data_IF_957332812532
#
_entry.id   IF_957332812532
#
_cell.length_a   1.000
_cell.length_b   1.000
_cell.length_c   1.000
_cell.angle_alpha   90.00
_cell.angle_beta   90.00
_cell.angle_gamma   90.00
#
_symmetry.space_group_name_H-M   'P 1'
#
loop_
_entity.id
_entity.type
_entity.pdbx_description
1 polymer ?
#
# COMPACT_ATOMS: atom_id res chain seq x y z
N UNK A 1 -11.83 18.96 14.11
CA UNK A 1 -12.98 18.03 13.34
C UNK A 1 -13.01 16.59 13.86
N UNK A 2 -14.86 16.27 14.27
CA UNK A 2 -15.13 15.21 14.79
C UNK A 2 -15.25 13.95 13.17
N UNK A 3 -15.24 12.78 13.62
CA UNK A 3 -14.85 12.05 12.60
C UNK A 3 -15.97 10.87 13.18
N UNK A 4 -16.94 10.68 12.21
CA UNK A 4 -18.29 9.95 12.53
C UNK A 4 -18.12 8.64 12.59
N UNK A 5 -17.53 8.22 11.49
CA UNK A 5 -17.37 7.05 10.77
C UNK A 5 -16.16 6.49 10.77
N UNK A 6 -15.40 5.93 11.79
CA UNK A 6 -13.56 6.06 11.63
C UNK A 6 -13.64 4.79 10.52
N UNK A 7 -12.47 4.37 9.99
CA UNK A 7 -11.63 3.33 10.10
C UNK A 7 -11.36 2.23 10.80
N UNK A 8 -11.33 0.95 10.59
CA UNK A 8 -10.94 0.43 11.81
C UNK A 8 -9.77 -0.39 11.77
N UNK A 9 -8.91 -0.27 13.32
CA UNK A 9 -7.72 -0.92 13.53
C UNK A 9 -7.36 -2.31 13.48
N UNK A 10 -6.92 -3.36 13.04
CA UNK A 10 -6.43 -4.63 13.46
C UNK A 10 -5.55 -5.01 14.24
N UNK A 11 -5.62 -5.65 15.51
CA UNK A 11 -4.58 -5.23 16.42
C UNK A 11 -4.56 -7.54 16.38
N UNK A 12 -3.30 -8.46 15.90
CA UNK A 12 -3.21 -8.98 16.00
C UNK A 12 -1.58 -9.44 16.78
N UNK A 13 -1.88 -10.98 17.58
CA UNK A 13 -0.75 -11.16 18.24
C UNK A 13 -1.06 -13.34 17.74
N UNK A 14 0.18 -13.84 18.24
CA UNK A 14 -0.08 -15.12 18.51
C UNK A 14 -0.87 -15.34 19.72
N UNK A 15 -1.02 -16.22 19.94
CA UNK A 15 -1.73 -16.76 20.91
C UNK A 15 -1.08 -17.08 22.51
N UNK A 16 0.20 -17.57 22.06
CA UNK A 16 0.95 -17.38 23.32
C UNK A 16 1.37 -15.86 23.61
N UNK A 17 1.06 -14.95 22.93
CA UNK A 17 1.29 -13.56 23.34
C UNK A 17 0.37 -12.74 23.61
N UNK A 18 -0.87 -13.33 23.94
CA UNK A 18 -2.57 -12.44 24.05
C UNK A 18 -2.17 -11.81 25.37
N UNK A 19 -1.13 -11.68 26.22
CA UNK A 19 -0.59 -10.92 27.56
C UNK A 19 0.20 -9.90 26.84
N UNK A 20 0.94 -9.65 25.98
CA UNK A 20 1.36 -8.41 25.71
C UNK A 20 0.57 -7.87 24.65
N UNK A 21 -0.35 -8.57 23.77
CA UNK A 21 -1.34 -7.82 23.13
C UNK A 21 -2.10 -6.74 24.20
N UNK A 22 -2.86 -7.62 25.22
CA UNK A 22 -3.09 -7.02 26.13
C UNK A 22 -2.78 -5.51 26.63
N UNK A 23 -1.80 -6.08 27.11
CA UNK A 23 -0.52 -4.69 27.90
C UNK A 23 -0.39 -3.56 26.93
N UNK A 24 -0.15 -4.06 25.39
CA UNK A 24 0.06 -2.79 24.79
C UNK A 24 -1.23 -2.36 24.28
N UNK A 25 -2.27 -2.82 24.17
CA UNK A 25 -3.67 -2.36 23.87
C UNK A 25 -3.90 -1.76 24.66
N UNK A 26 -3.84 -2.05 26.14
CA UNK A 26 -4.12 -1.07 27.73
C UNK A 26 -2.95 0.18 27.29
N UNK A 27 -1.83 -0.06 27.17
CA UNK A 27 -0.90 1.08 27.10
C UNK A 27 -1.41 2.71 26.37
N UNK A 28 -1.72 1.78 24.70
CA UNK A 28 -2.26 2.91 24.10
C UNK A 28 -3.63 3.00 23.75
N UNK A 29 -4.58 2.41 24.86
CA UNK A 29 -6.18 3.18 25.12
C UNK A 29 -6.67 3.67 26.22
N UNK A 30 -5.24 3.26 27.14
CA UNK A 30 -5.18 3.88 28.12
C UNK A 30 -6.78 2.91 29.58
N UNK A 31 -7.27 1.40 28.59
CA UNK A 31 -8.13 0.57 29.84
C UNK A 31 -7.75 -0.73 28.77
N UNK A 32 -7.90 -1.50 29.67
CA UNK A 32 -7.48 -3.06 29.26
C UNK A 32 -8.82 -3.67 28.65
N UNK A 33 -8.12 -3.97 27.56
CA UNK A 33 -9.25 -5.31 26.66
C UNK A 33 -10.34 -6.23 27.75
N UNK A 34 -11.45 -6.54 27.87
CA UNK A 34 -12.42 -7.43 28.57
C UNK A 34 -12.46 -8.78 27.98
N UNK A 35 -11.43 -9.79 28.31
CA UNK A 35 -11.72 -11.10 27.51
C UNK A 35 -12.96 -11.90 27.18
N UNK A 36 -13.16 -12.33 26.18
CA UNK A 36 -14.17 -12.82 25.91
C UNK A 36 -14.37 -14.67 26.34
N UNK A 37 -14.82 -15.39 26.90
CA UNK A 37 -14.48 -16.75 27.35
C UNK A 37 -12.83 -16.80 27.51
N UNK A 38 -12.36 -15.64 27.97
CA UNK A 38 -10.74 -15.94 28.42
C UNK A 38 -9.91 -15.50 27.16
N UNK A 39 -10.17 -15.26 26.19
CA UNK A 39 -9.53 -15.45 25.00
C UNK A 39 -9.85 -13.37 24.18
N UNK A 40 -9.04 -12.76 24.04
CA UNK A 40 -9.28 -12.01 23.34
C UNK A 40 -9.41 -11.62 21.78
N UNK A 41 -9.69 -13.00 21.25
CA UNK A 41 -10.09 -13.39 19.87
C UNK A 41 -11.60 -12.77 19.06
N UNK A 42 -11.25 -11.80 18.07
CA UNK A 42 -12.93 -11.27 17.97
C UNK A 42 -13.38 -10.70 18.86
N UNK A 43 -12.70 -9.80 19.52
CA UNK A 43 -13.14 -8.82 20.85
C UNK A 43 -13.00 -7.06 20.05
N UNK A 44 -13.90 -6.51 20.26
CA UNK A 44 -13.76 -4.92 19.45
C UNK A 44 -13.15 -4.30 20.50
N UNK A 45 -12.15 -3.56 20.51
CA UNK A 45 -12.21 -2.52 21.80
C UNK A 45 -11.84 -0.82 21.45
N UNK A 46 -11.93 -0.31 21.92
CA UNK A 46 -11.92 1.58 21.34
C UNK A 46 -10.64 2.33 22.02
N UNK A 47 -10.38 2.69 21.03
CA UNK A 47 -9.30 3.27 20.71
C UNK A 47 -9.62 4.70 20.86
N UNK A 48 -9.86 5.84 21.86
CA UNK A 48 -10.23 7.32 21.65
C UNK A 48 -8.83 8.16 21.28
N UNK A 49 -9.07 9.07 20.03
CA UNK A 49 -8.19 9.46 19.35
C UNK A 49 -8.29 10.78 19.82
N UNK A 50 -7.53 11.81 20.48
CA UNK A 50 -7.30 13.22 20.31
C UNK A 50 -6.35 13.96 19.91
N UNK A 51 -6.11 14.53 19.34
CA UNK A 51 -5.53 15.82 18.71
C UNK A 51 -5.51 16.98 18.46
N UNK A 52 -5.28 18.04 17.87
CA UNK A 52 -5.13 19.32 18.00
C UNK A 52 -5.76 19.26 16.72
N UNK A 53 -6.04 18.63 15.78
CA UNK A 53 -6.74 18.59 14.27
C UNK A 53 -8.08 17.81 14.29
N UNK A 54 -8.40 16.64 14.75
CA UNK A 54 -9.62 15.44 14.98
C UNK A 54 -9.85 14.89 16.21
N UNK A 55 -10.72 14.69 16.48
CA UNK A 55 -11.25 13.73 17.96
C UNK A 55 -12.09 12.79 17.22
N UNK A 56 -11.65 11.48 17.27
CA UNK A 56 -12.53 9.84 17.24
C UNK A 56 -12.23 9.24 18.08
N UNK A 57 -12.94 8.06 17.78
CA UNK A 57 -12.95 6.69 18.57
C UNK A 57 -12.62 5.40 17.31
N UNK A 58 -11.47 5.65 17.67
CA UNK A 58 -11.66 4.24 16.65
C UNK A 58 -11.30 2.98 17.12
N UNK A 59 -12.43 1.78 16.39
CA UNK A 59 -12.60 0.50 16.64
C UNK A 59 -11.48 -0.21 16.30
N UNK A 60 -10.73 -0.91 17.21
CA UNK A 60 -9.66 -1.73 17.17
C UNK A 60 -10.31 -3.38 17.31
N UNK A 61 -10.08 -4.09 16.14
CA UNK A 61 -10.56 -5.46 16.13
C UNK A 61 -9.03 -6.29 16.98
N UNK A 62 -9.51 -6.76 17.80
CA UNK A 62 -8.63 -7.75 18.90
C UNK A 62 -8.35 -9.42 18.02
N UNK A 63 -7.47 -9.87 17.69
CA UNK A 63 -7.40 -11.25 17.15
C UNK A 63 -6.15 -12.27 17.50
N UNK A 64 -6.24 -13.11 17.79
CA UNK A 64 -5.12 -14.27 17.63
C UNK A 64 -4.92 -15.47 17.09
N UNK A 65 -3.28 -15.61 16.42
CA UNK A 65 -3.27 -16.40 15.47
C UNK A 65 -2.93 -17.37 16.35
N UNK A 66 -3.29 -18.59 16.20
CA UNK A 66 -2.87 -20.00 16.16
C UNK A 66 -1.79 -20.68 15.43
N UNK A 67 -2.30 -20.16 14.04
CA UNK A 67 -1.49 -20.75 12.71
C UNK A 67 -1.50 -19.47 11.55
N UNK A 68 -0.06 -18.72 11.61
CA UNK A 68 -0.25 -18.03 10.54
C UNK A 68 -0.38 -17.90 8.92
N UNK A 69 0.05 -18.71 8.74
CA UNK A 69 -0.30 -19.34 7.21
C UNK A 69 -1.91 -19.50 7.27
N UNK A 70 -2.82 -20.39 7.65
CA UNK A 70 -3.95 -20.10 8.13
C UNK A 70 -4.71 -19.26 8.11
N UNK A 71 -4.40 -18.27 8.71
CA UNK A 71 -4.78 -16.65 9.40
C UNK A 71 -4.75 -16.06 8.11
N UNK A 72 -3.74 -15.58 7.44
CA UNK A 72 -3.12 -14.92 6.09
C UNK A 72 -4.01 -15.52 4.86
N UNK A 73 -4.29 -17.05 4.90
CA UNK A 73 -4.69 -17.52 3.50
C UNK A 73 -6.74 -17.10 3.96
N UNK A 74 -7.05 -16.54 5.23
CA UNK A 74 -8.15 -16.49 5.29
C UNK A 74 -8.44 -15.35 5.17
N UNK A 75 -7.24 -14.26 5.29
CA UNK A 75 -8.08 -12.91 5.27
C UNK A 75 -7.63 -12.24 3.96
N UNK A 76 -6.89 -13.35 3.03
CA UNK A 76 -6.56 -12.72 1.25
C UNK A 76 -7.76 -13.79 0.95
N UNK A 77 -8.83 -14.58 1.18
CA UNK A 77 -9.72 -15.14 0.38
C UNK A 77 -10.82 -13.60 0.16
N UNK A 78 -11.45 -13.90 -1.15
CA UNK A 78 -12.45 -12.95 -1.57
C UNK A 78 -13.59 -12.73 -0.04
N UNK A 79 -14.01 -13.59 0.61
CA UNK A 79 -14.80 -13.31 1.54
C UNK A 79 -14.26 -12.59 2.72
N UNK A 80 -12.69 -12.36 2.83
CA UNK A 80 -12.67 -10.91 3.70
C UNK A 80 -12.10 -9.81 3.18
N UNK A 81 -12.79 -9.91 1.62
CA UNK A 81 -12.42 -8.79 1.09
C UNK A 81 -13.03 -7.09 1.57
N UNK A 82 -14.08 -7.26 2.34
CA UNK A 82 -15.07 -6.30 2.40
C UNK A 82 -14.27 -5.87 4.47
N UNK A 83 -13.91 -6.75 5.00
CA UNK A 83 -13.29 -6.84 6.23
C UNK A 83 -12.07 -5.59 5.70
N UNK A 84 -11.05 -6.69 4.99
CA UNK A 84 -10.08 -5.44 4.56
C UNK A 84 -9.90 -4.21 4.33
N UNK A 85 -11.41 -3.85 2.84
CA UNK A 85 -11.47 -2.79 2.70
C UNK A 85 -11.66 -1.29 4.42
N UNK A 86 -12.47 -2.14 4.78
CA UNK A 86 -12.48 -1.21 5.98
C UNK A 86 -11.65 -1.28 7.25
N UNK A 87 -10.16 -1.77 7.15
CA UNK A 87 -9.45 -1.26 8.09
C UNK A 87 -8.54 -0.31 7.48
N UNK A 88 -8.22 0.63 8.47
CA UNK A 88 -7.07 1.97 8.09
C UNK A 88 -5.66 1.81 9.31
N UNK A 89 -5.54 0.46 9.68
CA UNK A 89 -4.08 0.40 10.21
C UNK A 89 -4.13 -1.04 11.18
N UNK A 90 -2.99 -1.53 11.27
CA UNK A 90 -2.66 -2.94 11.64
C UNK A 90 -1.60 -3.21 12.46
N UNK A 91 -1.50 -3.52 13.73
CA UNK A 91 -0.76 -3.60 14.80
C UNK A 91 -0.23 -5.02 15.10
N UNK A 92 0.61 -5.89 14.57
CA UNK A 92 1.10 -6.97 14.99
C UNK A 92 1.70 -6.82 16.19
N UNK A 93 1.44 -7.62 17.32
CA UNK A 93 1.90 -7.90 18.32
C UNK A 93 2.82 -8.97 19.06
N UNK A 94 4.46 -8.75 19.10
CA UNK A 94 4.93 -10.16 19.20
C UNK A 94 6.05 -9.87 20.30
N UNK A 95 6.58 -11.15 20.68
CA UNK A 95 7.47 -11.23 21.92
C UNK A 95 8.86 -11.24 21.16
N UNK A 96 9.56 -10.46 21.41
CA UNK A 96 11.13 -10.50 21.33
C UNK A 96 11.51 -11.81 21.85
N UNK A 97 12.22 -12.69 21.33
CA UNK A 97 12.62 -13.80 21.93
C UNK A 97 14.06 -14.02 22.95
N UNK A 98 14.35 -14.13 24.00
CA UNK A 98 15.46 -14.20 24.40
C UNK A 98 16.29 -14.75 23.70
N UNK A 99 18.11 -15.38 24.55
CA UNK A 99 19.07 -15.83 22.81
C UNK A 99 18.53 -17.58 23.45
N UNK A 100 17.27 -17.91 24.05
CA UNK A 100 16.89 -19.36 24.15
C UNK A 100 15.41 -19.70 23.85
N UNK A 101 14.94 -18.65 22.95
CA UNK A 101 14.16 -18.67 22.39
C UNK A 101 13.63 -19.20 20.49
N UNK A 102 12.65 -19.92 20.35
CA UNK A 102 12.72 -20.06 18.76
C UNK A 102 11.99 -18.52 18.34
N UNK A 103 12.66 -17.99 17.66
CA UNK A 103 12.64 -17.09 16.73
C UNK A 103 11.72 -17.39 15.63
N UNK A 104 11.69 -18.56 15.33
CA UNK A 104 11.18 -19.07 13.70
C UNK A 104 9.87 -18.77 13.39
N UNK A 105 9.24 -18.86 14.65
CA UNK A 105 7.71 -18.81 14.44
C UNK A 105 7.35 -17.51 14.66
N UNK A 106 8.34 -16.39 15.15
CA UNK A 106 8.05 -15.10 15.20
C UNK A 106 7.86 -14.37 14.05
N UNK A 107 9.18 -15.35 13.05
CA UNK A 107 9.41 -14.70 12.10
C UNK A 107 8.33 -14.96 10.50
N UNK A 108 8.17 -16.43 11.09
CA UNK A 108 7.22 -17.12 10.23
C UNK A 108 5.88 -16.42 10.16
N UNK A 109 5.33 -15.67 11.38
CA UNK A 109 4.44 -14.61 12.01
C UNK A 109 4.06 -12.99 11.07
N UNK A 110 5.47 -13.00 11.15
CA UNK A 110 6.27 -11.51 9.89
C UNK A 110 6.03 -11.62 8.86
N UNK A 111 6.16 -12.56 8.47
CA UNK A 111 6.56 -12.92 6.80
C UNK A 111 4.77 -13.30 5.93
N UNK A 112 4.04 -14.32 6.75
CA UNK A 112 2.74 -14.27 6.51
C UNK A 112 1.67 -13.07 7.09
N UNK A 113 2.07 -11.90 7.88
CA UNK A 113 1.35 -10.84 8.20
C UNK A 113 1.72 -10.03 7.15
N UNK A 114 2.96 -9.91 6.30
CA UNK A 114 3.50 -9.07 5.18
C UNK A 114 3.18 -9.44 3.73
N UNK A 115 2.62 -10.90 3.86
CA UNK A 115 1.82 -11.02 3.02
C UNK A 115 0.56 -10.64 2.78
N UNK A 116 -0.10 -10.33 3.91
CA UNK A 116 -1.51 -9.88 3.75
C UNK A 116 -1.19 -8.54 3.53
N UNK A 117 -0.38 -7.44 4.20
CA UNK A 117 0.11 -6.35 3.51
C UNK A 117 0.09 -5.95 2.61
N UNK A 118 0.97 -6.76 1.40
CA UNK A 118 1.62 -7.03 0.59
C UNK A 118 0.46 -6.81 -0.40
N UNK A 119 -0.14 -8.65 -0.30
CA UNK A 119 -0.76 -9.05 -1.48
C UNK A 119 -2.73 -8.30 -1.10
N UNK A 120 -2.92 -8.17 0.08
CA UNK A 120 -4.64 -7.79 0.18
C UNK A 120 -4.43 -6.47 0.68
N UNK A 121 -3.75 -5.74 1.37
CA UNK A 121 -3.90 -4.45 1.87
C UNK A 121 -3.32 -3.39 0.97
N UNK A 122 -2.46 -3.92 -0.39
CA UNK A 122 -1.73 -3.26 -1.06
C UNK A 122 -0.64 -2.60 -1.01
N UNK A 123 -0.06 -3.17 -0.24
CA UNK A 123 1.49 -3.28 0.32
C UNK A 123 1.71 -1.36 0.77
N UNK A 124 2.67 -0.78 -0.26
CA UNK A 124 3.42 0.50 0.26
C UNK A 124 2.31 1.42 -0.42
N UNK A 125 1.29 1.00 -1.71
CA UNK A 125 0.22 2.24 -1.90
C UNK A 125 -1.13 2.29 -0.85
N UNK A 126 -1.15 1.13 0.22
CA UNK A 126 -2.04 1.34 1.64
C UNK A 126 -1.66 2.28 2.34
N UNK A 127 -2.65 3.06 2.49
CA UNK A 127 -2.56 4.51 3.08
C UNK A 127 -3.00 4.48 4.60
N UNK A 128 -3.08 3.16 5.17
CA UNK A 128 -3.08 2.57 6.46
C UNK A 128 -1.77 2.84 7.23
N UNK A 129 -2.04 2.56 8.78
CA UNK A 129 -0.72 2.47 9.26
C UNK A 129 -0.23 1.30 9.56
N UNK A 130 0.93 0.61 9.41
CA UNK A 130 1.15 -0.66 9.54
C UNK A 130 2.57 -0.49 10.23
N UNK A 131 2.63 -1.51 11.49
CA UNK A 131 3.40 -1.14 12.52
C UNK A 131 2.98 -2.56 13.32
N UNK A 132 4.43 -2.89 13.41
CA UNK A 132 4.94 -4.66 14.15
C UNK A 132 5.53 -4.19 15.39
N UNK A 133 4.95 -4.46 16.42
CA UNK A 133 5.33 -3.92 17.97
C UNK A 133 6.32 -5.16 18.42
N UNK A 134 7.42 -5.05 18.84
CA UNK A 134 8.28 -6.06 19.65
C UNK A 134 8.26 -5.96 21.04
N UNK A 135 7.71 -7.14 21.74
CA UNK A 135 8.07 -6.50 23.48
C UNK A 135 8.96 -7.31 24.06
N UNK A 136 10.11 -6.84 24.86
CA UNK A 136 10.94 -7.57 25.19
C UNK A 136 12.41 -6.55 24.72
N UNK A 137 13.54 -7.48 25.85
CA UNK A 137 15.04 -7.44 25.50
C UNK A 137 15.61 -7.86 24.24
N UNK A 138 15.61 -7.44 23.06
CA UNK A 138 16.92 -8.03 22.52
C UNK A 138 18.78 -7.98 23.01
N UNK A 139 18.93 -8.85 23.23
CA UNK A 139 19.84 -9.61 23.82
C UNK A 139 20.98 -8.56 23.13
N UNK A 140 21.40 -8.20 21.91
CA UNK A 140 22.16 -6.80 21.17
C UNK A 140 21.52 -6.49 20.14
N UNK A 141 22.90 -5.50 19.58
CA UNK A 141 22.11 -4.55 18.81
C UNK A 141 21.73 -5.08 17.43
N UNK A 142 22.47 -5.84 17.16
CA UNK A 142 22.40 -6.57 15.79
C UNK A 142 20.99 -7.53 15.81
N UNK A 143 20.40 -8.15 16.88
CA UNK A 143 19.44 -8.78 16.83
C UNK A 143 18.18 -7.69 16.50
N UNK A 144 18.16 -6.66 17.09
CA UNK A 144 17.16 -5.47 16.89
C UNK A 144 16.99 -5.16 15.25
N UNK A 145 18.37 -4.93 15.07
CA UNK A 145 18.50 -4.53 13.61
C UNK A 145 17.91 -6.18 12.39
N UNK A 146 18.04 -6.94 13.17
CA UNK A 146 17.60 -8.06 12.07
C UNK A 146 15.95 -7.97 12.24
N UNK A 147 15.25 -7.81 13.19
CA UNK A 147 13.93 -7.95 13.26
C UNK A 147 13.29 -6.58 12.70
N UNK A 148 13.84 -4.84 12.61
CA UNK A 148 13.61 -4.25 11.68
C UNK A 148 13.64 -4.38 10.42
N UNK A 149 14.57 -4.97 9.77
CA UNK A 149 14.92 -5.29 8.25
C UNK A 149 13.81 -6.42 7.92
N UNK A 150 13.51 -7.39 9.36
CA UNK A 150 12.07 -8.78 8.80
C UNK A 150 10.89 -7.35 8.44
N UNK A 151 10.75 -6.66 9.77
CA UNK A 151 9.54 -5.89 9.37
C UNK A 151 9.31 -5.00 8.32
N UNK A 152 10.42 -3.86 8.11
CA UNK A 152 9.99 -3.09 6.69
C UNK A 152 10.49 -4.31 5.59
N UNK A 153 11.04 -5.40 5.46
CA UNK A 153 10.62 -6.38 4.20
C UNK A 153 9.04 -6.24 3.93
N UNK A 154 8.34 -7.25 5.10
CA UNK A 154 7.46 -7.29 5.34
C UNK A 154 5.98 -5.93 5.49
N UNK A 155 7.02 -4.75 4.89
CA UNK A 155 6.06 -3.23 4.52
C UNK A 155 5.47 -2.86 6.44
N UNK A 156 5.97 -3.52 7.41
CA UNK A 156 5.77 -2.45 8.68
C UNK A 156 6.49 -2.05 9.00
N UNK A 157 6.53 -0.87 9.81
CA UNK A 157 7.68 -0.16 10.92
C UNK A 157 7.58 -0.81 12.24
N UNK A 158 8.88 -1.28 12.30
CA UNK A 158 9.16 -1.95 13.40
C UNK A 158 9.53 -0.65 14.69
N UNK A 159 8.58 -1.07 16.14
CA UNK A 159 8.68 -0.24 17.19
C UNK A 159 8.98 -1.11 18.78
N UNK A 160 9.83 -0.79 18.97
CA UNK A 160 10.44 -2.10 20.09
C UNK A 160 9.71 -1.12 21.42
N UNK A 161 8.95 -2.38 22.21
CA UNK A 161 8.72 -1.92 23.57
C UNK A 161 9.02 -2.39 24.89
N UNK A 162 10.14 -2.16 25.56
CA UNK A 162 10.69 -2.67 26.32
C UNK A 162 12.24 -3.11 26.13
N UNK A 163 12.84 -3.48 27.07
CA UNK A 163 14.08 -3.53 27.58
C UNK A 163 14.65 -1.98 27.59
N UNK A 164 15.53 -2.27 29.15
CA UNK A 164 15.85 -1.32 29.92
C UNK A 164 17.09 0.04 29.60
N UNK A 165 16.97 0.08 28.05
CA UNK A 165 17.98 0.53 27.53
C UNK A 165 17.11 2.25 27.90
N UNK A 166 18.48 3.09 27.44
CA UNK A 166 18.03 4.62 27.83
C UNK A 166 16.47 5.26 27.00
N UNK A 167 15.59 4.70 26.82
CA UNK A 167 14.40 5.08 26.58
C UNK A 167 14.36 6.62 26.61
N UNK A 168 14.82 7.28 27.65
CA UNK A 168 15.02 8.55 28.22
C UNK A 168 15.59 9.27 26.80
N UNK A 169 16.93 9.00 26.37
CA UNK A 169 18.13 9.86 25.83
C UNK A 169 17.17 9.55 24.60
N UNK A 170 16.80 8.81 23.80
CA UNK A 170 16.01 8.63 22.16
C UNK A 170 14.62 9.96 22.22
N UNK A 171 14.16 10.09 23.31
CA UNK A 171 13.18 10.92 23.84
C UNK A 171 13.65 12.29 24.09
N UNK A 172 15.19 12.47 24.17
CA UNK A 172 15.78 13.83 23.81
C UNK A 172 16.09 14.37 23.07
N UNK A 173 16.13 13.93 22.01
CA UNK A 173 16.13 13.95 20.38
C UNK A 173 14.60 14.77 19.96
N UNK A 174 13.48 14.68 20.39
CA UNK A 174 12.52 14.63 19.71
C UNK A 174 12.10 13.18 19.07
N UNK A 175 12.09 12.41 18.59
CA UNK A 175 11.93 11.27 18.59
C UNK A 175 11.40 10.41 19.67
N UNK A 176 9.82 10.15 19.05
CA UNK A 176 9.23 9.32 19.75
C UNK A 176 9.48 7.81 19.65
N UNK A 177 10.28 6.85 20.36
CA UNK A 177 10.39 5.67 20.44
C UNK A 177 8.76 4.90 21.59
N UNK A 178 9.09 3.55 21.29
CA UNK A 178 8.23 2.86 22.05
C UNK A 178 6.48 3.33 21.93
N UNK A 179 5.76 2.83 23.07
CA UNK A 179 4.33 3.33 23.06
C UNK A 179 4.29 4.49 23.11
N UNK A 180 4.68 5.96 22.85
CA UNK A 180 4.79 6.94 22.26
C UNK A 180 4.69 6.63 21.01
N UNK A 181 5.32 6.09 19.97
CA UNK A 181 5.93 6.18 18.63
C UNK A 181 4.71 5.32 18.15
N UNK A 182 3.85 4.42 18.89
CA UNK A 182 3.20 3.43 18.57
C UNK A 182 1.23 4.70 18.68
N UNK A 183 1.74 5.66 19.66
CA UNK A 183 0.50 6.45 19.46
C UNK A 183 0.39 7.36 18.81
N UNK A 184 1.69 7.96 18.47
CA UNK A 184 2.41 8.98 17.21
C UNK A 184 1.67 8.53 16.03
N UNK A 185 1.96 7.22 15.65
CA UNK A 185 1.39 6.29 13.91
C UNK A 185 0.26 6.95 14.24
N UNK A 186 -1.12 6.54 14.93
CA UNK A 186 -1.85 5.94 15.41
C UNK A 186 -2.78 7.58 15.48
N UNK A 187 -2.01 8.30 15.83
CA UNK A 187 -2.87 9.90 15.60
C UNK A 187 -2.78 10.16 14.58
N UNK A 188 -1.42 10.04 13.57
CA UNK A 188 -0.83 10.66 12.30
C UNK A 188 -1.83 9.99 11.32
N UNK A 189 -2.64 9.07 11.66
CA UNK A 189 -3.07 8.38 10.39
C UNK A 189 -4.31 8.91 9.68
N UNK A 190 -4.86 9.02 9.14
CA UNK A 190 -6.14 9.32 8.24
C UNK A 190 -7.26 8.16 8.52
N UNK A 191 -8.25 8.49 9.64
CA UNK A 191 -9.38 7.55 10.23
C UNK A 191 -10.42 7.77 9.34
N UNK A 192 -10.67 9.10 8.57
CA UNK A 192 -12.09 9.26 8.18
C UNK A 192 -12.47 8.31 6.73
N UNK A 193 -13.29 7.16 6.84
CA UNK A 193 -14.20 6.11 6.46
C UNK A 193 -14.19 7.19 4.77
N UNK A 194 -13.83 8.29 4.42
CA UNK A 194 -14.30 9.17 2.86
C UNK A 194 -15.11 7.82 2.23
N UNK A 195 -16.31 8.44 2.49
CA UNK A 195 -17.43 7.41 1.47
C UNK A 195 -16.61 7.30 0.18
N UNK A 196 -16.75 6.18 -0.35
CA UNK A 196 -16.27 5.52 -1.25
C UNK A 196 -17.22 5.18 -2.28
N UNK A 197 -18.21 5.71 -2.06
CA UNK A 197 -19.32 5.69 -2.71
C UNK A 197 -20.52 7.20 -2.86
N UNK A 198 -19.76 7.78 -1.99
CA UNK A 198 -20.98 8.98 -2.77
C UNK A 198 -20.26 9.95 -3.97
N UNK A 199 -19.55 9.83 -4.68
CA UNK A 199 -19.26 10.98 -5.95
C UNK A 199 -19.49 9.77 -7.54
N UNK A 200 -20.04 9.43 -6.96
CA UNK A 200 -21.10 8.48 -8.76
C UNK A 200 -22.09 10.02 -9.15
N UNK A 201 -22.41 10.91 -9.66
CA UNK A 201 -23.33 11.84 -10.07
C UNK A 201 -24.46 10.68 -11.00
N UNK A 202 -25.30 10.60 -9.72
CA UNK A 202 -26.39 9.89 -10.66
C UNK A 202 -26.82 10.39 -11.59
N UNK A 203 -27.14 9.16 -12.71
CA UNK A 203 -27.26 9.59 -13.87
C UNK A 203 -29.07 10.00 -13.97
N UNK A 204 -29.27 11.14 -13.43
CA UNK A 204 -30.64 11.70 -13.50
C UNK A 204 -30.62 13.23 -14.21
N UNK A 205 -29.97 14.18 -15.02
CA UNK A 205 -30.53 15.01 -15.43
C UNK A 205 -30.08 15.02 -17.14
N UNK A 206 -31.20 15.08 -18.09
CA UNK A 206 -31.01 15.29 -19.53
C UNK A 206 -30.63 16.70 -19.29
N UNK A 207 -29.57 17.55 -19.84
CA UNK A 207 -29.65 18.20 -21.04
C UNK A 207 -28.10 18.69 -21.90
N UNK A 208 -28.26 18.46 -22.89
CA UNK A 208 -26.96 19.19 -24.09
C UNK A 208 -26.41 20.20 -23.64
N UNK A 209 -24.61 19.91 -23.42
CA UNK A 209 -23.75 20.74 -24.16
C UNK A 209 -21.89 20.04 -24.16
N UNK A 210 -22.03 19.79 -25.36
CA UNK A 210 -20.64 19.27 -25.28
C UNK A 210 -19.56 20.49 -25.52
N UNK A 211 -18.88 20.48 -24.80
CA UNK A 211 -17.41 20.94 -24.71
C UNK A 211 -16.44 20.24 -24.33
N UNK A 212 -15.41 20.06 -25.24
CA UNK A 212 -14.21 19.00 -24.69
C UNK A 212 -13.24 19.88 -23.77
N UNK A 213 -12.88 20.11 -22.55
CA UNK A 213 -11.85 21.45 -22.58
C UNK A 213 -11.61 20.98 -20.58
N UNK A 214 -10.34 20.59 -20.34
CA UNK A 214 -10.44 20.15 -19.09
C UNK A 214 -9.79 18.56 -18.85
N UNK A 215 -8.86 17.87 -19.36
CA UNK A 215 -7.95 16.48 -18.89
C UNK A 215 -7.22 17.85 -18.60
N UNK A 216 -6.68 17.86 -17.18
CA UNK A 216 -5.70 18.92 -16.51
C UNK A 216 -5.95 18.54 -14.97
N UNK A 217 -5.49 17.38 -14.35
CA UNK A 217 -5.30 17.12 -13.30
C UNK A 217 -4.80 15.76 -12.79
N UNK A 218 -3.97 15.32 -13.42
CA UNK A 218 -3.23 13.65 -12.38
C UNK A 218 -1.90 13.64 -13.25
N UNK A 219 -1.03 14.03 -11.96
CA UNK A 219 0.47 13.88 -11.87
C UNK A 219 1.53 12.74 -12.20
N UNK A 220 0.05 11.59 -12.60
CA UNK A 220 0.44 10.22 -12.35
C UNK A 220 0.65 9.51 -14.09
N UNK A 221 -0.68 10.89 -14.52
CA UNK A 221 -1.65 10.46 -16.25
C UNK A 221 -0.36 11.49 -17.39
N UNK A 222 1.19 11.58 -16.79
CA UNK A 222 1.95 12.45 -17.49
C UNK A 222 2.38 11.22 -18.67
N UNK A 223 2.28 10.02 -18.53
CA UNK A 223 2.32 8.95 -19.96
C UNK A 223 1.73 9.55 -21.26
N UNK A 224 2.59 10.10 -22.21
CA UNK A 224 1.83 9.89 -23.83
C UNK A 224 0.43 9.37 -23.89
N UNK A 225 -0.87 10.79 -24.16
CA UNK A 225 -1.87 10.36 -24.00
C UNK A 225 -2.61 9.43 -24.24
N UNK A 226 -2.12 8.01 -24.48
CA UNK A 226 -3.16 6.77 -25.03
C UNK A 226 -3.05 6.02 -24.06
N UNK A 227 -4.18 5.93 -23.88
CA UNK A 227 -4.66 4.38 -23.32
C UNK A 227 -3.92 2.98 -24.11
N UNK A 228 -4.05 2.02 -22.98
CA UNK A 228 -3.67 0.76 -23.76
C UNK A 228 -4.40 0.69 -24.81
N UNK A 229 -5.64 0.92 -24.76
CA UNK A 229 -6.39 0.94 -26.12
C UNK A 229 -6.01 2.10 -27.36
N UNK A 230 -5.44 2.27 -26.93
CA UNK A 230 -4.87 3.71 -27.90
C UNK A 230 -4.07 3.34 -28.44
N UNK A 231 -2.97 2.78 -27.66
CA UNK A 231 -1.67 2.22 -28.36
C UNK A 231 -2.31 1.34 -29.36
N UNK A 232 -3.01 0.18 -28.94
CA UNK A 232 -3.45 -0.93 -29.75
C UNK A 232 -3.93 -0.57 -31.00
N UNK A 233 -4.78 0.83 -30.92
CA UNK A 233 -5.37 1.69 -31.91
C UNK A 233 -4.29 2.22 -33.13
N UNK A 234 -3.47 2.74 -32.42
CA UNK A 234 -2.69 2.95 -33.20
C UNK A 234 -1.91 2.11 -33.73
N UNK A 235 -1.56 1.06 -33.18
CA UNK A 235 -0.76 0.20 -33.63
C UNK A 235 -1.51 -0.02 -34.97
N UNK A 236 -3.17 -0.59 -34.77
CA UNK A 236 -3.67 -1.21 -35.82
C UNK A 236 -4.37 0.11 -36.76
N UNK A 237 -3.39 1.34 -36.61
CA UNK A 237 -4.24 2.40 -37.40
C UNK A 237 -2.98 2.20 -38.74
N UNK A 238 -1.56 2.07 -37.76
CA UNK A 238 -0.34 1.72 -39.12
C UNK A 238 -0.36 0.29 -39.25
N UNK A 239 -0.74 -0.69 -39.82
CA UNK A 239 -0.71 -1.51 -40.14
C UNK A 239 -1.51 -1.99 -40.85
N UNK A 240 -3.10 -1.14 -41.11
CA UNK A 240 -4.19 -0.30 -41.51
C UNK A 240 -3.67 0.06 -43.12
N UNK A 241 -2.62 1.22 -42.98
CA UNK A 241 -2.26 2.58 -43.95
C UNK A 241 -1.29 1.80 -44.51
N UNK A 242 -0.50 0.67 -44.18
CA UNK A 242 0.91 0.12 -45.25
C UNK A 242 -0.07 -0.71 -46.35
N UNK A 243 -1.40 -0.77 -46.23
CA UNK A 243 -1.74 -1.59 -47.52
C UNK A 243 -3.09 -0.96 -48.22
N UNK A 244 -3.11 -0.32 -49.09
CA UNK A 244 -4.36 0.89 -50.20
C UNK A 244 -3.16 0.13 -51.53
N UNK A 245 -2.80 -0.40 -51.98
CA UNK A 245 -3.03 -1.33 -53.51
C UNK A 245 -3.66 -2.50 -53.22
N UNK A 246 -5.05 -2.84 -53.79
CA UNK A 246 -5.15 -4.10 -54.19
C UNK A 246 -5.99 -5.22 -53.54
N UNK A 247 -7.19 -4.89 -53.74
CA UNK A 247 -8.22 -5.46 -53.65
C UNK A 247 -8.21 -7.31 -53.20
N UNK A 248 -8.68 -7.98 -52.34
CA UNK A 248 -9.32 -8.82 -51.94
C UNK A 248 -10.01 -9.64 -51.16
N UNK A 249 -11.26 -9.71 -50.81
CA UNK A 249 -11.87 -10.58 -49.90
C UNK A 249 -11.15 -12.05 -49.09
N UNK A 250 -10.61 -12.32 -48.29
CA UNK A 250 -10.78 -13.71 -47.81
C UNK A 250 -10.04 -13.57 -46.78
N UNK A 251 -10.53 -14.25 -45.49
CA UNK A 251 -9.58 -14.56 -44.30
C UNK A 251 -8.14 -14.71 -44.65
N UNK A 252 -6.94 -14.39 -43.50
CA UNK A 252 -5.85 -14.88 -42.87
C UNK A 252 -5.43 -14.00 -41.92
N UNK A 253 -5.32 -14.91 -40.47
CA UNK A 253 -4.28 -14.15 -39.54
C UNK A 253 -2.96 -14.21 -40.19
N UNK A 254 -2.68 -12.82 -40.11
CA UNK A 254 -1.79 -12.89 -40.42
C UNK A 254 -0.64 -12.08 -38.89
N UNK A 255 0.29 -13.39 -38.89
CA UNK A 255 1.17 -13.46 -37.87
C UNK A 255 2.03 -11.96 -38.13
N UNK A 256 2.03 -11.04 -37.43
CA UNK A 256 3.02 -9.85 -37.23
C UNK A 256 4.24 -10.59 -37.28
N UNK A 257 4.90 -10.22 -38.59
CA UNK A 257 6.28 -10.43 -38.95
C UNK A 257 7.60 -9.91 -37.73
N UNK A 258 8.63 -10.90 -37.34
CA UNK A 258 9.42 -10.45 -36.50
C UNK A 258 9.93 -8.92 -36.98
N UNK A 259 10.12 -8.85 -38.37
CA UNK A 259 10.14 -7.35 -38.78
C UNK A 259 9.69 -6.05 -38.35
N UNK A 260 8.83 -6.35 -38.08
CA UNK A 260 7.82 -5.25 -37.03
C UNK A 260 7.30 -4.83 -35.59
N UNK A 261 8.03 -6.07 -35.06
CA UNK A 261 8.55 -6.25 -33.90
C UNK A 261 9.60 -5.33 -33.73
N UNK A 262 10.82 -5.71 -34.48
CA UNK A 262 11.80 -5.15 -34.40
C UNK A 262 11.62 -3.87 -34.69
N UNK A 263 10.84 -3.09 -35.56
CA UNK A 263 11.05 -1.94 -35.48
C UNK A 263 9.98 -1.08 -34.16
N UNK A 264 9.03 -1.90 -34.04
CA UNK A 264 8.94 -1.47 -32.60
C UNK A 264 9.40 -1.37 -31.24
N UNK A 265 10.38 -1.98 -31.51
CA UNK A 265 11.20 -2.34 -30.25
C UNK A 265 12.37 -1.12 -30.56
N UNK A 266 12.79 -0.99 -31.50
CA UNK A 266 13.49 0.38 -32.02
C UNK A 266 13.11 1.61 -31.42
N UNK A 267 11.70 1.39 -31.96
CA UNK A 267 10.78 2.66 -31.24
C UNK A 267 10.99 2.91 -29.84
N UNK A 268 10.40 1.72 -29.01
CA UNK A 268 10.48 1.96 -27.73
C UNK A 268 11.66 2.31 -26.80
N UNK A 269 13.18 1.47 -27.64
CA UNK A 269 14.51 2.06 -27.01
C UNK A 269 14.80 3.53 -27.53
N UNK A 270 14.43 4.20 -28.50
CA UNK A 270 14.35 5.44 -28.37
C UNK A 270 13.83 6.47 -28.04
N UNK A 271 12.45 6.30 -27.85
CA UNK A 271 11.73 6.97 -26.86
C UNK A 271 12.56 7.25 -25.36
N UNK A 272 12.65 5.92 -24.86
CA UNK A 272 13.28 5.44 -23.49
C UNK A 272 14.51 6.22 -23.26
N UNK A 273 15.04 6.30 -24.48
CA UNK A 273 16.48 7.32 -24.59
C UNK A 273 16.48 8.69 -24.11
N UNK A 274 15.69 9.26 -25.11
CA UNK A 274 14.66 10.86 -24.98
C UNK A 274 14.30 11.20 -23.68
N UNK A 275 13.55 10.22 -22.89
CA UNK A 275 12.49 10.43 -21.65
C UNK A 275 14.35 10.58 -20.89
N UNK A 276 15.32 9.47 -20.97
CA UNK A 276 16.61 9.67 -19.37
C UNK A 276 17.12 10.87 -19.91
N UNK A 277 17.34 10.86 -21.54
CA UNK A 277 18.13 12.67 -21.32
C UNK A 277 17.12 13.94 -21.23
N UNK A 278 15.79 13.40 -20.53
CA UNK A 278 14.96 14.51 -20.25
C UNK A 278 14.83 15.17 -18.98
N UNK A 279 15.80 14.32 -18.10
CA UNK A 279 15.25 14.23 -16.40
C UNK A 279 15.90 15.64 -15.72
N UNK A 280 17.16 15.70 -16.47
CA UNK A 280 17.52 17.18 -15.84
C UNK A 280 16.90 18.39 -16.60
N UNK A 281 16.25 18.52 -17.41
CA UNK A 281 15.65 19.50 -18.54
C UNK A 281 14.57 20.23 -17.78
N UNK A 282 14.12 21.69 -18.09
CA UNK A 282 13.00 22.02 -17.75
C UNK A 282 11.72 21.12 -18.04
N UNK A 283 10.62 21.82 -18.47
CA UNK A 283 9.00 20.69 -18.48
C UNK A 283 9.44 21.70 -20.09
N UNK A 284 9.60 22.40 -20.29
CA UNK A 284 9.61 23.36 -21.77
C UNK A 284 10.39 22.26 -22.89
N UNK A 285 11.57 22.30 -22.39
CA UNK A 285 12.69 21.47 -22.95
C UNK A 285 12.24 20.08 -23.13
N UNK A 286 11.92 19.52 -21.91
CA UNK A 286 11.24 18.08 -22.15
C UNK A 286 10.17 17.88 -23.42
N UNK A 287 9.32 18.91 -23.31
CA UNK A 287 8.37 18.37 -24.71
C UNK A 287 9.21 18.80 -26.07
N UNK A 288 9.83 20.00 -26.06
CA UNK A 288 10.44 20.03 -27.47
C UNK A 288 11.07 18.70 -27.86
N UNK A 289 11.98 18.60 -26.64
CA UNK A 289 12.89 16.83 -27.16
C UNK A 289 12.08 16.03 -27.22
N UNK A 290 10.95 15.59 -26.79
CA UNK A 290 10.37 14.03 -27.47
C UNK A 290 9.01 14.56 -28.61
N UNK A 291 8.96 15.93 -28.77
CA UNK A 291 8.02 16.27 -30.01
C UNK A 291 9.19 15.71 -31.30
N UNK A 292 10.35 16.00 -31.46
CA UNK A 292 11.69 16.10 -31.99
C UNK A 292 11.90 14.72 -32.02
N UNK A 293 12.05 13.90 -31.01
CA UNK A 293 11.92 12.63 -30.73
C UNK A 293 11.10 11.50 -32.18
N UNK A 294 10.18 11.82 -31.74
CA UNK A 294 8.59 11.42 -32.45
C UNK A 294 8.72 12.01 -33.97
N UNK A 295 8.72 13.07 -34.40
CA UNK A 295 9.18 13.77 -35.90
C UNK A 295 10.61 13.32 -36.37
N UNK A 296 11.65 12.90 -35.83
CA UNK A 296 12.40 11.84 -36.29
C UNK A 296 12.57 10.12 -36.76
N UNK A 297 11.56 9.62 -35.42
CA UNK A 297 10.75 8.47 -35.81
C UNK A 297 9.81 8.12 -37.12
N UNK A 298 8.84 8.90 -37.18
CA UNK A 298 8.30 9.39 -37.99
C UNK A 298 8.73 9.34 -39.50
N UNK A 299 9.68 9.68 -39.37
CA UNK A 299 10.70 10.11 -41.26
C UNK A 299 11.96 9.10 -41.36
N UNK A 300 12.19 7.97 -40.38
CA UNK A 300 12.70 6.60 -40.49
C UNK A 300 11.48 5.39 -40.50
N UNK A 301 10.06 5.62 -40.64
CA UNK A 301 9.43 4.87 -41.23
C UNK A 301 9.27 4.67 -42.36
#
# INVERSE_FOLDING_TARGET
MDIQNPRRALAVSLQSDQEHLSRIIHEITGSKPTPANDSLAGITHNLPLKTKYYTTTVPIWLDLIESPSAWASSFLSPDASEVLAVLGGLVLVFSIPDSGGSPDVKKELIQHVGKLVHDGLGGWSWDGVKLAVGVGSASSSDDVDEWDELCAEAGLEFVRVGGGGDESKLQQFGEKIGIPRVKEALEANEWDQASSVDGLPSDEDSDSKQTPDRALDDPENMGFGLGQSDLETLKKAIFVNQDSEGQDENSRDEEVGDEDVAKVEAMMRKLQAAREAGETMSEAQRRKLAAQAVEEVMRQL
#
